data_IF_031129211154
#
_entry.id   IF_031129211154
#
_cell.length_a   1.000
_cell.length_b   1.000
_cell.length_c   1.000
_cell.angle_alpha   90.00
_cell.angle_beta   90.00
_cell.angle_gamma   90.00
#
_symmetry.space_group_name_H-M   'P 1'
#
loop_
_entity.id
_entity.type
_entity.pdbx_description
1 polymer ?
#
# COMPACT_ATOMS: atom_id res chain seq x y z
N UNK A 1 -7.24 -20.73 25.11
CA UNK A 1 -8.01 -19.68 24.86
C UNK A 1 -6.87 -18.38 24.97
N UNK A 2 -5.92 -18.23 25.60
CA UNK A 2 -5.04 -17.65 25.15
C UNK A 2 -3.80 -17.87 24.18
N UNK A 3 -3.60 -19.25 24.52
CA UNK A 3 -2.53 -19.39 23.34
C UNK A 3 -2.84 -19.70 21.67
N UNK A 4 -3.84 -19.52 21.66
CA UNK A 4 -4.03 -19.92 20.05
C UNK A 4 -3.76 -18.02 19.47
N UNK A 5 -3.69 -16.62 19.88
CA UNK A 5 -3.41 -15.69 19.95
C UNK A 5 -2.22 -15.45 19.14
N UNK A 6 -0.96 -16.41 20.29
CA UNK A 6 0.43 -16.24 19.57
C UNK A 6 0.71 -17.12 18.52
N UNK A 7 0.06 -18.16 17.81
CA UNK A 7 0.44 -18.37 16.71
C UNK A 7 -0.43 -17.67 15.27
N UNK A 8 -1.25 -16.69 15.15
CA UNK A 8 -2.08 -16.24 14.78
C UNK A 8 -0.89 -14.72 14.15
N UNK A 9 -0.16 -14.99 14.93
CA UNK A 9 0.37 -13.37 15.70
C UNK A 9 1.79 -13.17 15.31
N UNK A 10 2.25 -14.91 14.42
CA UNK A 10 4.06 -14.67 14.58
C UNK A 10 4.78 -14.11 14.41
N UNK A 11 5.42 -12.81 15.25
CA UNK A 11 6.30 -11.86 15.34
C UNK A 11 5.69 -10.66 14.90
N UNK A 12 5.26 -9.50 15.80
CA UNK A 12 5.13 -8.58 15.76
C UNK A 12 6.36 -7.87 16.20
N UNK A 13 7.16 -7.75 15.71
CA UNK A 13 8.32 -6.56 15.42
C UNK A 13 7.61 -5.56 16.09
N UNK A 14 8.43 -4.57 16.73
CA UNK A 14 7.65 -3.77 17.77
C UNK A 14 7.85 -2.50 16.78
N UNK A 15 8.18 -2.35 15.46
CA UNK A 15 8.09 -1.57 14.45
C UNK A 15 6.67 -1.44 14.12
N UNK A 16 6.34 -2.59 13.59
CA UNK A 16 4.98 -2.48 12.55
C UNK A 16 3.70 -2.23 13.33
N UNK A 17 3.54 -2.83 14.81
CA UNK A 17 2.54 -2.52 15.85
C UNK A 17 2.43 -0.48 15.74
N UNK A 18 4.03 -0.21 15.72
CA UNK A 18 3.78 1.70 16.17
C UNK A 18 3.35 1.84 14.57
N UNK A 19 3.75 1.66 13.78
CA UNK A 19 2.89 2.03 12.39
C UNK A 19 0.94 1.51 12.19
N UNK A 20 0.64 0.68 12.65
CA UNK A 20 -0.66 0.08 12.78
C UNK A 20 -1.46 1.40 13.70
N UNK A 21 -0.75 1.55 14.58
CA UNK A 21 -1.40 2.83 15.91
C UNK A 21 -1.41 3.89 15.07
N UNK A 22 0.04 4.24 14.22
CA UNK A 22 -0.69 5.67 13.28
C UNK A 22 -1.16 5.74 12.35
N UNK A 23 -1.29 4.63 12.14
CA UNK A 23 -2.24 4.83 10.62
C UNK A 23 -3.47 4.91 11.49
N UNK A 24 -3.98 4.10 12.68
CA UNK A 24 -5.22 3.86 12.64
C UNK A 24 -5.87 5.45 12.77
N UNK A 25 -4.95 6.17 13.96
CA UNK A 25 -5.35 7.44 14.49
C UNK A 25 -5.02 8.38 12.91
N UNK A 26 -4.00 8.54 12.10
CA UNK A 26 -3.59 9.40 11.25
C UNK A 26 -4.09 9.29 10.15
N UNK A 27 -4.85 8.23 9.20
CA UNK A 27 -4.83 8.61 8.20
C UNK A 27 -6.36 8.76 8.03
N UNK A 28 -6.25 10.06 7.03
CA UNK A 28 -7.53 10.46 6.42
C UNK A 28 -7.46 9.89 5.21
N UNK A 29 -9.18 8.89 5.04
CA UNK A 29 -9.16 8.64 3.64
C UNK A 29 -9.86 9.68 2.73
N UNK A 30 -9.42 9.29 1.50
CA UNK A 30 -10.13 10.13 0.30
C UNK A 30 -11.19 9.09 -0.20
N UNK A 31 -12.58 9.42 -0.70
CA UNK A 31 -13.61 8.66 -1.81
C UNK A 31 -13.06 8.45 -2.93
N UNK A 32 -11.46 8.74 -3.35
CA UNK A 32 -10.92 7.90 -4.39
C UNK A 32 -9.62 7.41 -4.01
N UNK A 33 -9.37 6.85 -2.98
CA UNK A 33 -8.57 6.12 -2.20
C UNK A 33 -8.65 4.41 -2.83
N UNK A 34 -7.57 3.85 -3.19
CA UNK A 34 -7.60 2.40 -3.61
C UNK A 34 -7.08 1.54 -2.41
N UNK A 35 -6.99 0.87 -1.63
CA UNK A 35 -6.57 0.24 -0.61
C UNK A 35 -6.46 -1.39 -0.78
N UNK A 36 -5.34 -1.56 -1.11
CA UNK A 36 -5.17 -2.92 -1.38
C UNK A 36 -5.17 -4.01 0.04
N UNK A 37 -5.46 -4.86 0.54
CA UNK A 37 -5.67 -5.91 1.39
C UNK A 37 -4.98 -7.20 1.23
N UNK A 38 -3.97 -7.56 2.31
CA UNK A 38 -3.26 -9.29 2.14
C UNK A 38 -3.18 -9.74 3.23
N UNK A 39 -2.96 -11.09 3.40
CA UNK A 39 -2.09 -11.38 4.25
C UNK A 39 -0.45 -11.58 3.81
N UNK A 40 0.22 -11.03 5.52
CA UNK A 40 1.83 -11.17 5.20
C UNK A 40 2.18 -12.73 4.58
N UNK A 41 3.09 -12.02 3.20
CA UNK A 41 3.96 -12.98 2.46
C UNK A 41 2.93 -13.92 1.62
N UNK A 42 1.62 -13.74 1.14
CA UNK A 42 0.80 -14.24 0.06
C UNK A 42 1.25 -13.60 -1.41
N UNK A 43 2.16 -12.78 -1.88
CA UNK A 43 2.25 -12.33 -3.06
C UNK A 43 2.05 -11.05 -3.28
N UNK A 44 2.26 -10.03 -2.04
CA UNK A 44 1.56 -8.83 -2.33
C UNK A 44 2.48 -8.02 -3.42
N UNK A 45 3.54 -8.30 -4.51
CA UNK A 45 4.23 -7.94 -5.04
C UNK A 45 3.49 -7.75 -6.86
N UNK A 46 2.97 -9.05 -6.97
CA UNK A 46 2.04 -9.94 -8.37
C UNK A 46 0.96 -8.67 -7.93
N UNK A 47 -0.16 -8.71 -6.53
CA UNK A 47 -1.28 -7.84 -6.47
C UNK A 47 -0.64 -6.26 -6.81
N UNK A 48 -0.08 -5.93 -6.24
CA UNK A 48 0.58 -4.47 -6.92
C UNK A 48 0.83 -4.03 -7.97
N UNK A 49 1.83 -5.27 -8.45
CA UNK A 49 1.95 -4.49 -9.99
C UNK A 49 0.48 -4.93 -11.11
N UNK A 50 -0.37 -6.07 -10.74
CA UNK A 50 -1.23 -5.78 -11.49
C UNK A 50 -2.52 -4.61 -11.47
N UNK A 51 -2.18 -4.78 -10.30
CA UNK A 51 -3.13 -3.21 -9.74
C UNK A 51 -2.96 -1.88 -10.47
N UNK A 52 -1.22 -1.92 -10.37
CA UNK A 52 -0.83 -0.16 -11.11
C UNK A 52 -0.53 -0.73 -12.70
N UNK A 53 -0.48 -1.66 -13.33
CA UNK A 53 -0.99 -2.03 -14.47
C UNK A 53 -2.77 -1.60 -15.07
N UNK A 54 -3.62 -2.41 -14.53
CA UNK A 54 -4.96 -2.01 -14.53
C UNK A 54 -5.38 -0.17 -14.48
N UNK A 55 -4.65 0.24 -13.49
CA UNK A 55 -4.72 1.92 -13.38
C UNK A 55 -4.37 2.11 -14.52
N UNK A 56 -3.00 2.46 -14.95
CA UNK A 56 -1.99 2.90 -15.69
C UNK A 56 -2.97 3.18 -17.64
N UNK A 57 -3.34 1.42 -17.26
CA UNK A 57 -4.40 1.16 -18.63
C UNK A 57 -5.63 2.28 -18.49
N UNK A 58 -5.87 2.44 -17.34
CA UNK A 58 -7.52 2.69 -17.40
C UNK A 58 -7.52 4.32 -17.34
N UNK A 59 -6.40 4.98 -17.24
CA UNK A 59 -6.00 6.22 -17.14
C UNK A 59 -5.59 6.68 -18.82
N UNK A 60 -4.67 6.25 -18.91
CA UNK A 60 -3.80 6.41 -21.01
C UNK A 60 -4.71 5.51 -21.56
N UNK A 61 -5.66 5.42 -21.94
CA UNK A 61 -6.39 4.60 -23.27
C UNK A 61 -7.32 5.15 -23.95
N UNK A 62 -7.13 6.73 -24.07
CA UNK A 62 -6.92 7.56 -24.80
C UNK A 62 -5.85 8.12 -25.70
N UNK A 63 -4.17 7.45 -25.33
CA UNK A 63 -3.23 7.71 -26.17
C UNK A 63 -2.82 6.72 -26.64
N UNK A 64 -2.93 6.14 -28.12
CA UNK A 64 -2.35 5.31 -28.95
C UNK A 64 -0.40 6.00 -29.58
N UNK A 65 -0.50 6.48 -28.55
CA UNK A 65 1.07 7.54 -29.19
C UNK A 65 1.87 7.98 -27.78
N UNK A 66 1.77 7.03 -26.47
CA UNK A 66 2.75 7.71 -25.66
C UNK A 66 3.75 6.71 -25.26
N UNK A 67 4.51 7.28 -25.60
CA UNK A 67 6.35 6.84 -25.08
C UNK A 67 6.03 7.19 -23.73
N UNK A 68 5.29 7.17 -23.15
CA UNK A 68 5.44 7.09 -21.26
C UNK A 68 5.57 5.31 -21.35
N UNK A 69 6.89 5.27 -20.53
CA UNK A 69 6.82 3.67 -20.31
C UNK A 69 6.43 3.85 -18.65
N UNK A 70 5.28 2.44 -18.70
CA UNK A 70 4.57 2.21 -17.72
C UNK A 70 5.75 1.87 -16.81
N UNK A 71 4.91 2.68 -15.32
CA UNK A 71 6.40 2.52 -14.08
C UNK A 71 7.03 1.26 -13.57
N UNK A 72 6.39 0.18 -13.70
CA UNK A 72 6.94 -0.90 -13.70
C UNK A 72 7.82 -1.06 -14.42
N UNK A 73 8.71 -1.01 -15.54
CA UNK A 73 9.62 -0.75 -16.08
C UNK A 73 10.70 0.23 -15.32
N UNK A 74 10.56 0.82 -14.44
CA UNK A 74 11.50 1.62 -14.10
C UNK A 74 11.93 1.56 -12.28
N UNK A 75 10.29 1.33 -12.10
CA UNK A 75 10.45 1.05 -10.45
C UNK A 75 9.59 -0.53 -10.07
N UNK A 76 10.44 -0.28 -9.00
CA UNK A 76 9.43 -1.83 -8.07
C UNK A 76 8.39 -1.79 -7.67
N UNK A 77 7.49 -2.75 -7.64
CA UNK A 77 5.53 -2.16 -7.12
C UNK A 77 5.87 -2.26 -5.95
N UNK A 78 6.69 -2.45 -5.45
CA UNK A 78 6.61 -1.68 -3.70
C UNK A 78 7.03 -0.23 -3.68
N UNK A 79 7.88 -0.06 -4.42
CA UNK A 79 8.10 1.46 -4.39
C UNK A 79 7.04 2.17 -4.89
N UNK A 80 6.13 1.63 -5.82
CA UNK A 80 4.62 2.35 -6.66
C UNK A 80 3.69 2.66 -5.06
N UNK A 81 3.41 1.15 -4.44
CA UNK A 81 2.54 1.08 -3.87
C UNK A 81 3.08 0.94 -2.56
N UNK A 82 3.21 1.71 -1.71
CA UNK A 82 3.41 2.03 0.11
C UNK A 82 2.95 1.34 0.85
N UNK A 83 3.13 0.38 1.67
CA UNK A 83 2.92 0.05 2.53
C UNK A 83 2.39 0.94 3.39
N UNK A 84 1.06 1.12 4.17
CA UNK A 84 0.87 2.21 5.29
C UNK A 84 1.45 1.98 6.35
N UNK A 85 1.22 0.85 7.15
CA UNK A 85 2.01 0.22 8.54
C UNK A 85 3.52 0.20 8.62
N UNK A 86 4.23 0.24 7.57
CA UNK A 86 5.70 0.30 7.49
C UNK A 86 6.23 1.36 6.20
N UNK A 87 5.68 1.84 5.06
CA UNK A 87 6.33 2.66 4.69
C UNK A 87 5.61 4.14 4.95
N UNK A 88 4.37 4.80 5.02
CA UNK A 88 3.86 5.49 5.27
C UNK A 88 3.40 6.06 7.07
N UNK A 89 3.13 5.58 7.98
CA UNK A 89 3.14 5.31 9.43
C UNK A 89 4.42 5.31 10.25
N UNK A 90 5.17 4.54 9.71
CA UNK A 90 5.80 4.34 10.64
C UNK A 90 6.82 5.04 12.10
N UNK A 91 7.17 6.00 11.60
CA UNK A 91 7.52 7.18 12.16
C UNK A 91 6.66 8.18 13.10
N UNK A 92 5.38 8.31 12.29
CA UNK A 92 4.37 9.39 12.55
C UNK A 92 2.60 9.19 12.25
N UNK A 93 1.58 9.65 13.17
CA UNK A 93 0.73 9.65 12.54
C UNK A 93 0.06 10.56 11.58
N UNK A 94 1.10 11.25 11.46
CA UNK A 94 0.94 12.97 10.63
C UNK A 94 2.11 12.92 9.21
N UNK A 95 2.50 11.69 8.31
CA UNK A 95 3.00 11.62 7.48
C UNK A 95 2.73 12.95 5.81
N UNK A 96 3.54 13.16 5.24
CA UNK A 96 3.66 14.05 4.24
C UNK A 96 2.95 12.98 3.15
N UNK A 97 1.50 12.96 2.58
CA UNK A 97 0.80 12.21 1.83
C UNK A 97 1.31 12.87 0.49
N UNK A 98 1.57 13.86 0.31
CA UNK A 98 1.88 14.88 -1.29
C UNK A 98 2.46 13.81 -1.88
N UNK A 99 3.62 13.11 -1.81
CA UNK A 99 3.95 11.84 -2.32
C UNK A 99 2.83 10.83 -3.44
N UNK A 100 2.10 11.03 -2.59
CA UNK A 100 1.13 9.95 -3.43
C UNK A 100 0.07 10.83 -3.60
N UNK A 101 -0.19 12.35 -4.34
CA UNK A 101 -1.34 13.15 -4.63
C UNK A 101 -1.47 12.48 -6.12
N UNK A 102 -1.48 11.60 -6.60
CA UNK A 102 -2.10 10.79 -7.96
C UNK A 102 -3.40 10.41 -7.42
N UNK A 103 -4.18 10.97 -8.09
CA UNK A 103 -5.73 10.54 -8.30
C UNK A 103 -5.95 9.21 -8.85
N UNK A 104 -6.65 8.01 -8.18
CA UNK A 104 -6.88 7.59 -7.34
C UNK A 104 -5.22 7.54 -6.40
N UNK A 105 -5.24 7.72 -4.89
CA UNK A 105 -4.16 7.12 -4.67
C UNK A 105 -3.79 5.65 -4.24
N UNK A 106 -2.79 5.28 -4.74
CA UNK A 106 -3.35 3.85 -4.76
C UNK A 106 -2.49 3.07 -3.10
N UNK A 107 -2.59 2.57 -2.27
CA UNK A 107 -1.74 2.58 -1.22
C UNK A 107 -1.99 0.67 -0.43
N UNK A 108 -1.20 0.26 0.22
CA UNK A 108 -1.56 -1.11 0.89
C UNK A 108 -1.57 -1.36 2.33
N UNK A 109 -1.53 -2.00 2.62
CA UNK A 109 -1.71 -2.64 4.24
C UNK A 109 -1.85 -4.33 4.07
N UNK A 110 -1.11 -4.94 5.28
CA UNK A 110 -1.00 -6.31 5.06
C UNK A 110 -1.49 -7.18 6.42
N UNK A 111 -1.81 -5.90 7.26
CA UNK A 111 -2.51 -6.12 8.70
C UNK A 111 -4.44 -6.81 8.59
N UNK A 112 -4.11 -7.83 9.18
CA UNK A 112 -5.31 -8.42 9.50
C UNK A 112 -6.42 -7.01 10.11
N UNK A 113 -7.14 -6.86 9.98
CA UNK A 113 -8.59 -6.28 11.18
C UNK A 113 -9.13 -7.31 11.69
#
# INVERSE_FOLDING_TARGET
>A
IQAEYIWDVGIITTGPLQGVLNFQSGFKPQDTDIILTSYPKSGTTWLKALTVTLLERAQNHSSSSSHDEHPLLCDNPHGIVPFLEFDVFLESSSPNLAKFSASPRLLCTCVGT
#
